data_IF_173737143142
#
_entry.id   IF_173737143142
#
_cell.length_a   1.000
_cell.length_b   1.000
_cell.length_c   1.000
_cell.angle_alpha   90.00
_cell.angle_beta   90.00
_cell.angle_gamma   90.00
#
_symmetry.space_group_name_H-M   'P 1'
#
loop_
_entity.id
_entity.type
_entity.pdbx_description
1 polymer ?
#
# COMPACT_ATOMS: atom_id res chain seq x y z
N UNK A 1 -35.22 6.94 13.83
CA UNK A 1 -34.43 8.24 12.85
C UNK A 1 -33.22 7.39 12.90
N UNK A 2 -32.06 6.82 13.86
CA UNK A 2 -30.86 6.37 13.50
C UNK A 2 -31.08 5.08 11.95
N UNK A 3 -31.59 4.67 12.07
CA UNK A 3 -31.42 3.50 11.10
C UNK A 3 -31.96 4.31 9.62
N UNK A 4 -32.68 5.46 9.54
CA UNK A 4 -33.00 5.89 8.74
C UNK A 4 -31.83 6.74 7.23
N UNK A 5 -31.36 7.43 8.63
CA UNK A 5 -29.97 7.67 8.83
C UNK A 5 -29.20 7.38 8.04
N UNK A 6 -28.63 6.33 8.02
CA UNK A 6 -27.70 5.12 7.99
C UNK A 6 -27.95 4.37 6.55
N UNK A 7 -29.57 4.16 6.36
CA UNK A 7 -29.26 3.84 5.18
C UNK A 7 -29.35 4.93 3.73
N UNK A 8 -29.70 6.64 4.38
CA UNK A 8 -29.73 7.31 3.06
C UNK A 8 -28.45 7.77 3.13
N UNK A 9 -27.14 7.75 4.26
CA UNK A 9 -25.94 7.80 4.20
C UNK A 9 -24.88 6.37 3.15
N UNK A 10 -25.64 5.18 3.48
CA UNK A 10 -25.19 4.30 3.01
C UNK A 10 -25.25 4.43 0.89
N UNK A 11 -26.64 4.89 0.66
CA UNK A 11 -27.19 5.23 -0.70
C UNK A 11 -26.36 5.81 -1.24
N UNK A 12 -26.09 6.98 -0.46
CA UNK A 12 -25.16 8.33 -1.11
C UNK A 12 -23.71 7.95 -1.25
N UNK A 13 -23.29 7.17 -0.37
CA UNK A 13 -21.83 5.93 -0.46
C UNK A 13 -21.40 5.58 -1.89
N UNK A 14 -22.22 4.72 -2.37
CA UNK A 14 -22.68 4.15 -3.04
C UNK A 14 -22.56 4.93 -4.70
N UNK A 15 -23.75 5.84 -4.31
CA UNK A 15 -23.77 6.25 -5.45
C UNK A 15 -23.17 7.79 -5.73
N UNK A 16 -22.72 7.82 -4.98
CA UNK A 16 -21.08 9.60 -5.29
C UNK A 16 -20.46 9.06 -5.04
N UNK A 17 -20.09 7.85 -3.96
CA UNK A 17 -18.22 7.32 -3.46
C UNK A 17 -17.93 6.50 -4.68
N UNK A 18 -18.19 6.05 -5.39
CA UNK A 18 -17.90 4.97 -6.46
C UNK A 18 -17.77 6.03 -7.49
N UNK A 19 -18.67 6.80 -8.29
CA UNK A 19 -18.48 7.05 -8.98
C UNK A 19 -17.18 8.56 -9.18
N UNK A 20 -17.40 9.39 -7.80
CA UNK A 20 -15.97 10.05 -7.64
C UNK A 20 -14.59 9.34 -7.46
N UNK A 21 -14.60 8.19 -7.05
CA UNK A 21 -13.17 7.34 -7.45
C UNK A 21 -13.36 7.15 -9.13
N UNK A 22 -14.14 6.48 -9.57
CA UNK A 22 -14.13 6.47 -10.98
C UNK A 22 -13.57 7.74 -12.03
N UNK A 23 -13.90 8.81 -11.70
CA UNK A 23 -13.89 10.27 -11.80
C UNK A 23 -12.21 10.75 -11.84
N UNK A 24 -12.08 10.05 -10.28
CA UNK A 24 -10.33 11.08 -9.50
C UNK A 24 -9.30 9.89 -10.19
N UNK A 25 -9.83 8.52 -10.54
CA UNK A 25 -8.59 7.39 -11.12
C UNK A 25 -8.62 7.78 -12.05
N UNK A 26 -9.40 8.22 -13.40
CA UNK A 26 -9.74 8.68 -14.47
C UNK A 26 -8.92 9.72 -14.64
N UNK A 27 -9.08 11.17 -13.87
CA UNK A 27 -8.26 12.00 -13.81
C UNK A 27 -6.75 12.33 -13.78
N UNK A 28 -6.11 10.75 -12.45
CA UNK A 28 -5.04 10.78 -12.16
C UNK A 28 -4.51 9.93 -13.36
N UNK A 29 -4.90 9.00 -13.80
CA UNK A 29 -4.48 8.41 -15.26
C UNK A 29 -4.51 9.05 -16.24
N UNK A 30 -4.81 10.08 -16.67
CA UNK A 30 -4.83 10.78 -17.75
C UNK A 30 -3.39 11.99 -17.75
N UNK A 31 -3.61 12.51 -16.36
CA UNK A 31 -2.79 13.74 -15.76
C UNK A 31 -1.35 12.96 -15.84
N UNK A 32 -1.27 11.82 -14.99
CA UNK A 32 -0.09 10.95 -15.03
C UNK A 32 0.65 10.34 -16.66
N UNK A 33 -0.82 9.64 -17.62
CA UNK A 33 0.06 9.51 -18.53
C UNK A 33 0.59 10.42 -19.43
N UNK A 34 0.33 11.61 -19.61
CA UNK A 34 0.37 12.88 -20.12
C UNK A 34 1.87 13.48 -19.80
N UNK A 35 2.68 12.90 -18.10
CA UNK A 35 3.79 13.28 -17.72
C UNK A 35 4.58 12.41 -18.03
N UNK A 36 4.45 11.09 -17.99
CA UNK A 36 4.67 9.95 -17.55
C UNK A 36 4.74 9.10 -18.78
N UNK A 37 4.99 7.61 -19.13
CA UNK A 37 4.60 6.28 -19.76
C UNK A 37 3.64 6.36 -19.78
N UNK A 38 2.51 5.58 -20.73
CA UNK A 38 1.00 4.91 -21.03
C UNK A 38 1.11 4.36 -19.66
N UNK A 39 2.36 3.30 -19.64
CA UNK A 39 2.09 1.82 -18.60
C UNK A 39 1.92 2.98 -16.70
N UNK A 40 2.84 3.66 -17.27
CA UNK A 40 3.00 4.33 -15.31
C UNK A 40 1.26 4.70 -15.08
N UNK A 41 0.84 5.94 -15.68
CA UNK A 41 -0.13 6.46 -15.79
C UNK A 41 -1.58 5.30 -15.77
N UNK A 42 -1.47 4.22 -16.34
CA UNK A 42 -2.53 2.91 -16.03
C UNK A 42 -2.31 2.49 -14.76
N UNK A 43 -0.89 2.08 -14.03
CA UNK A 43 -0.89 1.47 -13.03
C UNK A 43 -1.67 2.57 -11.76
N UNK A 44 -0.79 3.73 -11.36
CA UNK A 44 -1.35 4.37 -11.08
C UNK A 44 -2.74 4.59 -10.64
N UNK A 45 -3.56 4.93 -12.29
CA UNK A 45 -5.32 4.93 -11.75
C UNK A 45 -5.72 3.94 -11.37
N UNK A 46 -5.12 2.83 -11.51
CA UNK A 46 -5.66 1.00 -11.08
C UNK A 46 -5.95 0.94 -9.48
N UNK A 47 -3.96 1.26 -8.80
CA UNK A 47 -4.29 1.77 -7.62
C UNK A 47 -4.44 2.62 -6.84
N UNK A 48 -5.05 3.50 -7.29
CA UNK A 48 -6.14 4.84 -6.98
C UNK A 48 -7.28 4.35 -6.99
N UNK A 49 -8.51 3.35 -7.95
CA UNK A 49 -8.91 2.94 -7.78
C UNK A 49 -9.53 1.54 -7.13
N UNK A 50 -8.00 0.76 -6.95
CA UNK A 50 -8.48 -0.12 -5.69
C UNK A 50 -8.50 0.80 -4.91
N UNK A 51 -7.60 1.24 -4.59
CA UNK A 51 -7.48 1.70 -2.84
C UNK A 51 -8.60 2.64 -2.34
N UNK A 52 -9.33 3.50 -3.20
CA UNK A 52 -11.10 4.12 -3.27
C UNK A 52 -11.94 3.00 -2.89
N UNK A 53 -11.95 1.90 -3.96
CA UNK A 53 -13.17 1.05 -3.72
C UNK A 53 -12.91 0.04 -2.18
N UNK A 54 -11.57 -0.06 -2.19
CA UNK A 54 -11.28 -0.66 -0.22
C UNK A 54 -12.05 -0.12 0.77
N UNK A 55 -12.02 1.78 0.32
CA UNK A 55 -12.21 2.71 1.43
C UNK A 55 -13.66 2.46 1.67
N UNK A 56 -14.51 3.04 0.47
CA UNK A 56 -15.80 2.67 0.06
C UNK A 56 -16.25 1.57 1.08
N UNK A 57 -15.30 0.35 0.61
CA UNK A 57 -16.48 -1.12 1.02
C UNK A 57 -16.09 -1.03 2.87
N UNK A 58 -15.03 -0.59 3.29
CA UNK A 58 -14.84 -0.30 4.81
C UNK A 58 -15.92 0.76 5.52
N UNK A 59 -16.15 2.04 4.36
CA UNK A 59 -17.22 2.45 5.21
C UNK A 59 -18.73 1.99 5.14
N UNK A 60 -18.45 1.45 4.39
CA UNK A 60 -20.02 0.31 3.87
C UNK A 60 -20.12 -0.62 4.91
N UNK A 61 -19.27 -1.15 5.72
CA UNK A 61 -19.13 -2.72 6.32
C UNK A 61 -19.46 -1.47 8.01
N UNK A 62 -19.14 -0.21 8.23
CA UNK A 62 -19.41 0.13 9.34
C UNK A 62 -20.73 0.81 9.54
N UNK A 63 -21.10 0.91 8.54
CA UNK A 63 -23.01 1.53 8.53
C UNK A 63 -23.61 0.55 8.61
N UNK A 64 -23.20 -1.02 7.71
CA UNK A 64 -23.96 -2.17 8.14
C UNK A 64 -23.62 -2.52 9.61
N UNK A 65 -22.72 -2.07 10.51
CA UNK A 65 -22.40 -2.42 12.05
C UNK A 65 -21.40 -3.63 12.58
N UNK A 66 -20.89 -3.76 11.36
CA UNK A 66 -19.51 -4.09 11.34
C UNK A 66 -18.74 -3.23 11.97
N UNK A 67 -17.83 -3.41 13.20
CA UNK A 67 -17.09 -3.16 14.15
C UNK A 67 -15.50 -2.89 13.25
N UNK A 68 -15.25 -1.98 12.85
CA UNK A 68 -13.98 -1.97 11.67
C UNK A 68 -13.17 -1.88 12.96
N UNK A 69 -12.87 -1.52 14.06
CA UNK A 69 -11.79 -2.12 15.15
C UNK A 69 -11.28 -3.30 15.47
N UNK A 70 -12.51 -4.47 14.85
CA UNK A 70 -11.88 -6.26 14.94
C UNK A 70 -11.09 -6.67 13.87
N UNK A 71 -11.88 -5.47 12.50
CA UNK A 71 -11.27 -5.77 11.31
C UNK A 71 -9.74 -5.12 11.07
N UNK A 72 -9.30 -4.11 11.72
CA UNK A 72 -8.30 -3.96 11.79
C UNK A 72 -7.44 -3.82 12.36
N UNK A 73 -7.70 -4.77 13.60
CA UNK A 73 -7.05 -5.92 14.63
C UNK A 73 -6.93 -7.13 13.86
N UNK A 74 -7.44 -7.82 13.24
CA UNK A 74 -7.25 -9.10 12.48
C UNK A 74 -5.99 -8.28 10.95
N UNK A 75 -6.38 -7.34 10.65
CA UNK A 75 -5.09 -6.87 9.69
C UNK A 75 -3.94 -6.34 10.13
N UNK A 76 -4.07 -6.12 11.39
CA UNK A 76 -2.59 -5.85 12.34
C UNK A 76 -2.10 -7.15 12.76
N UNK A 77 -2.28 -8.36 13.08
CA UNK A 77 -1.99 -9.52 13.25
C UNK A 77 -1.31 -10.35 11.97
N UNK A 78 -2.57 -10.14 11.12
CA UNK A 78 -1.79 -10.43 9.82
C UNK A 78 -0.25 -9.61 8.86
N UNK A 79 -0.47 -8.73 9.51
CA UNK A 79 0.94 -7.30 9.48
C UNK A 79 1.92 -7.80 9.34
N UNK A 80 1.80 -8.17 11.40
CA UNK A 80 2.57 -8.61 12.43
C UNK A 80 3.27 -9.59 11.32
N UNK A 81 2.46 -10.83 11.14
CA UNK A 81 3.09 -12.27 10.33
C UNK A 81 3.54 -11.81 8.96
N UNK A 82 3.22 -11.23 8.12
CA UNK A 82 3.91 -10.42 7.36
C UNK A 82 5.01 -10.04 7.58
N UNK A 83 5.35 -9.00 8.58
CA UNK A 83 6.81 -8.23 8.57
C UNK A 83 7.64 -9.84 9.52
N UNK A 84 6.72 -10.47 10.30
CA UNK A 84 8.40 -11.00 10.98
C UNK A 84 8.54 -12.14 9.31
N UNK A 85 7.50 -12.63 8.64
CA UNK A 85 8.09 -13.30 7.35
C UNK A 85 9.28 -12.44 6.17
N UNK A 86 9.18 -11.32 6.45
CA UNK A 86 9.69 -10.61 5.63
C UNK A 86 11.12 -10.08 6.19
N UNK A 87 10.93 -10.43 7.77
CA UNK A 87 12.38 -9.63 8.26
C UNK A 87 14.11 -9.67 7.74
N UNK A 88 13.88 -11.10 7.41
CA UNK A 88 15.08 -11.34 6.65
C UNK A 88 15.74 -10.56 5.22
N UNK A 89 14.90 -10.06 4.91
CA UNK A 89 15.13 -9.54 3.89
C UNK A 89 15.17 -7.99 3.81
N UNK A 90 13.92 -7.96 4.58
CA UNK A 90 14.04 -5.74 5.10
C UNK A 90 15.49 -5.92 5.42
N UNK A 91 16.01 -7.12 6.54
CA UNK A 91 17.56 -6.35 7.31
C UNK A 91 18.84 -6.67 6.35
N UNK A 92 18.44 -7.87 5.16
CA UNK A 92 19.53 -7.50 4.02
C UNK A 92 19.25 -6.03 3.20
N UNK A 93 18.06 -5.79 2.68
CA UNK A 93 17.94 -4.16 2.41
C UNK A 93 18.66 -3.80 3.15
N UNK A 94 18.59 -3.17 4.16
CA UNK A 94 18.92 -1.72 5.25
C UNK A 94 20.55 -2.55 5.15
N UNK A 95 21.26 -3.45 5.34
CA UNK A 95 22.33 -3.91 5.34
C UNK A 95 23.03 -2.93 4.36
N UNK A 96 22.48 -3.45 3.01
CA UNK A 96 22.85 -2.86 1.63
C UNK A 96 23.36 -1.32 1.48
N UNK A 97 21.95 -0.45 2.21
CA UNK A 97 21.60 1.03 2.35
C UNK A 97 22.81 0.88 3.31
N UNK A 98 23.53 0.58 4.07
CA UNK A 98 24.40 0.81 5.27
C UNK A 98 25.80 0.54 4.49
N UNK A 99 25.71 -0.41 3.72
CA UNK A 99 26.97 -0.73 2.99
C UNK A 99 27.93 0.25 2.35
N UNK A 100 26.28 0.85 1.38
CA UNK A 100 26.50 1.97 0.02
C UNK A 100 27.15 3.12 1.22
N UNK A 101 26.48 3.30 1.87
CA UNK A 101 26.26 4.63 2.63
C UNK A 101 27.83 5.03 3.64
N UNK A 102 28.11 3.55 4.37
CA UNK A 102 29.50 4.06 5.02
C UNK A 102 31.12 3.46 3.70
N UNK A 103 30.36 2.71 2.96
CA UNK A 103 31.88 2.13 2.18
C UNK A 103 33.19 1.80 3.03
N UNK A 104 32.76 0.57 4.25
CA UNK A 104 33.95 -0.23 4.77
C UNK A 104 34.87 -0.81 3.79
N UNK A 105 34.37 -0.99 2.75
CA UNK A 105 35.03 -1.55 1.44
C UNK A 105 35.06 -1.06 0.30
N UNK A 106 36.10 -0.96 -0.73
CA UNK A 106 35.97 -0.60 -2.10
C UNK A 106 36.29 -1.94 -3.21
N UNK A 107 35.74 -1.68 -4.81
CA UNK A 107 35.70 -3.03 -5.39
C UNK A 107 37.12 -3.04 -5.27
N UNK A 108 37.85 -4.50 -5.17
CA UNK A 108 39.26 -4.99 -5.31
C UNK A 108 39.82 -5.12 -4.07
N UNK A 109 39.32 -4.60 -3.07
CA UNK A 109 39.64 -4.85 -1.92
C UNK A 109 39.39 -6.75 -1.66
N UNK A 110 40.35 -7.51 -0.89
CA UNK A 110 40.65 -8.13 -0.16
C UNK A 110 40.06 -8.23 1.24
N UNK A 111 38.74 -9.15 1.11
CA UNK A 111 37.89 -8.41 2.55
C UNK A 111 37.62 -10.31 2.81
N UNK A 112 37.71 -10.41 4.38
CA UNK A 112 36.79 -11.27 4.74
C UNK A 112 35.97 -11.77 5.65
N UNK A 113 34.64 -12.63 5.45
CA UNK A 113 33.19 -12.30 6.04
C UNK A 113 32.90 -13.28 6.96
N UNK A 114 32.68 -13.61 7.72
CA UNK A 114 32.69 -15.03 7.97
C UNK A 114 33.32 -16.05 8.01
N UNK A 115 34.40 -15.76 7.94
CA UNK A 115 35.60 -17.09 7.92
C UNK A 115 36.04 -17.31 6.55
N UNK A 116 35.20 -16.36 5.38
CA UNK A 116 35.63 -16.64 4.06
C UNK A 116 36.54 -15.39 3.04
N UNK A 117 37.24 -15.70 2.75
CA UNK A 117 38.04 -14.60 2.26
C UNK A 117 38.32 -14.69 0.79
N UNK A 118 38.05 -13.43 0.34
CA UNK A 118 37.97 -13.32 -1.69
C UNK A 118 38.06 -11.32 -1.64
N UNK A 119 38.15 -11.58 -2.49
CA UNK A 119 38.57 -9.98 -3.37
C UNK A 119 37.04 -9.42 -4.21
#
# INVERSE_FOLDING_TARGET
MAKLASLTRFGVLIFIGIPAIYLFSNWVRKNLSKKYSAQQGMIAGKIILYSGIFAVGFAILNELGFKLTHLLGAAGIVGIALGFASQTSVSNVISGIFLMAERPFVVNDVITIGGTTGQ
#
